data_IF_569240258726
#
_entry.id   IF_569240258726
#
_cell.length_a   1.000
_cell.length_b   1.000
_cell.length_c   1.000
_cell.angle_alpha   90.00
_cell.angle_beta   90.00
_cell.angle_gamma   90.00
#
_symmetry.space_group_name_H-M   'P 1'
#
loop_
_entity.id
_entity.type
_entity.pdbx_description
1 polymer ?
#
# COMPACT_ATOMS: atom_id res chain seq x y z
N UNK A 1 -15.04 -9.57 8.64
CA UNK A 1 -14.51 -10.22 7.93
C UNK A 1 -13.24 -8.92 8.91
N UNK A 2 -12.05 -9.97 8.96
CA UNK A 2 -11.06 -9.12 9.09
C UNK A 2 -9.94 -8.57 7.98
N UNK A 3 -9.71 -7.40 7.87
CA UNK A 3 -8.85 -6.76 6.89
C UNK A 3 -7.22 -7.35 7.10
N UNK A 4 -7.25 -7.55 6.08
CA UNK A 4 -5.62 -8.14 5.95
C UNK A 4 -4.87 -6.83 5.42
N UNK A 5 -3.30 -6.81 5.92
CA UNK A 5 -2.57 -5.61 5.79
C UNK A 5 -1.79 -6.12 4.63
N UNK A 6 -0.85 -5.42 3.69
CA UNK A 6 -0.53 -5.18 2.47
C UNK A 6 0.66 -3.92 2.54
N UNK A 7 1.49 -4.27 3.14
CA UNK A 7 2.81 -3.13 3.38
C UNK A 7 3.92 -3.41 2.48
N UNK A 8 3.94 -2.17 1.89
CA UNK A 8 5.23 -2.08 0.60
C UNK A 8 6.28 -1.22 1.27
N UNK A 9 7.24 -1.85 0.85
CA UNK A 9 8.74 -1.12 1.12
C UNK A 9 9.64 -0.71 0.06
N UNK A 10 10.12 0.26 -0.08
CA UNK A 10 10.97 1.40 -1.65
C UNK A 10 12.01 2.20 -1.16
N UNK A 11 12.80 2.09 -1.78
CA UNK A 11 14.27 3.08 -1.67
C UNK A 11 13.71 4.56 -2.07
N UNK A 12 12.61 4.49 -3.32
CA UNK A 12 12.58 5.20 -3.90
C UNK A 12 11.32 6.10 -3.82
N UNK A 13 10.09 6.34 -3.05
CA UNK A 13 8.82 6.54 -2.74
C UNK A 13 7.85 7.27 -3.79
N UNK A 14 8.53 7.41 -4.83
CA UNK A 14 7.71 8.27 -5.77
C UNK A 14 6.52 7.37 -6.52
N UNK A 15 7.49 6.15 -7.20
CA UNK A 15 6.62 4.93 -7.72
C UNK A 15 5.73 4.38 -7.11
N UNK A 16 6.12 3.37 -6.06
CA UNK A 16 5.26 3.27 -4.68
C UNK A 16 4.04 4.15 -4.35
N UNK A 17 3.76 5.00 -4.42
CA UNK A 17 2.83 6.06 -3.63
C UNK A 17 1.96 5.78 -4.72
N UNK A 18 2.50 5.60 -5.90
CA UNK A 18 1.84 6.08 -7.64
C UNK A 18 0.98 4.79 -7.25
N UNK A 19 1.74 3.33 -6.84
CA UNK A 19 0.96 1.90 -7.06
C UNK A 19 -0.23 1.95 -5.75
N UNK A 20 0.64 2.45 -4.69
CA UNK A 20 -0.41 1.81 -3.83
C UNK A 20 -1.64 2.87 -4.05
N UNK A 21 -2.37 3.84 -4.50
CA UNK A 21 -3.12 5.04 -4.68
C UNK A 21 -4.16 3.92 -5.64
N UNK A 22 -3.23 3.26 -6.98
CA UNK A 22 -4.11 2.48 -7.62
C UNK A 22 -4.57 1.28 -7.22
N UNK A 23 -3.58 0.16 -6.58
CA UNK A 23 -4.37 -0.93 -5.48
C UNK A 23 -5.53 -0.25 -4.62
N UNK A 24 -5.15 0.70 -3.66
CA UNK A 24 -6.86 1.13 -3.19
C UNK A 24 -7.74 1.60 -4.08
N UNK A 25 -7.69 1.94 -5.06
CA UNK A 25 -9.05 1.82 -6.16
C UNK A 25 -9.48 0.72 -6.28
N UNK A 26 -8.42 -0.05 -7.15
CA UNK A 26 -9.21 -1.76 -7.29
C UNK A 26 -9.67 -2.39 -6.13
N UNK A 27 -9.21 -2.43 -4.95
CA UNK A 27 -9.73 -2.95 -3.66
C UNK A 27 -11.04 -2.21 -3.37
N UNK A 28 -10.89 -1.06 -3.35
CA UNK A 28 -12.48 -0.78 -3.20
C UNK A 28 -13.79 -1.17 -4.31
N UNK A 29 -13.11 -1.07 -5.16
CA UNK A 29 -14.43 -1.28 -6.51
C UNK A 29 -14.72 -3.15 -6.03
N UNK A 30 -13.88 -3.64 -6.16
CA UNK A 30 -13.91 -5.34 -5.98
C UNK A 30 -14.27 -5.92 -4.61
N UNK A 31 -14.45 -4.62 -3.58
CA UNK A 31 -14.61 -4.44 -1.87
C UNK A 31 -13.68 -5.99 -1.21
N UNK A 32 -12.63 -5.67 -1.93
CA UNK A 32 -11.27 -6.31 -0.96
C UNK A 32 -10.89 -5.87 0.14
N UNK A 33 -11.12 -6.90 1.65
CA UNK A 33 -10.79 -6.35 2.86
C UNK A 33 -9.30 -6.33 2.99
N UNK A 34 -8.86 -5.73 2.41
CA UNK A 34 -7.45 -5.14 2.98
C UNK A 34 -7.40 -3.66 3.42
N UNK A 35 -6.01 -3.26 3.50
CA UNK A 35 -5.42 -2.29 4.31
C UNK A 35 -4.27 -2.28 3.92
N UNK A 36 -3.88 -1.37 2.85
CA UNK A 36 -2.71 -1.19 1.84
C UNK A 36 -1.91 0.29 1.82
N UNK A 37 -0.90 0.14 2.54
CA UNK A 37 0.52 1.37 2.96
C UNK A 37 1.85 1.01 2.53
N UNK A 38 2.54 2.67 2.31
CA UNK A 38 3.33 2.10 1.67
C UNK A 38 4.42 3.23 2.65
N UNK A 39 5.56 2.41 3.18
CA UNK A 39 7.16 2.61 3.58
C UNK A 39 8.51 3.04 3.05
N UNK A 40 9.28 3.48 3.49
CA UNK A 40 10.15 3.62 3.23
C UNK A 40 11.46 2.33 3.74
N UNK A 41 12.18 1.91 2.82
CA UNK A 41 12.80 0.50 3.22
C UNK A 41 13.76 1.18 4.26
N UNK A 42 14.14 1.89 4.65
CA UNK A 42 14.64 2.19 6.07
C UNK A 42 13.96 3.02 6.63
N UNK A 43 13.26 2.99 7.96
CA UNK A 43 13.23 4.06 8.75
C UNK A 43 14.21 5.11 9.48
N UNK A 44 14.37 6.31 8.30
CA UNK A 44 16.00 6.82 9.10
C UNK A 44 15.80 7.18 10.37
N UNK A 45 16.89 6.34 11.01
CA UNK A 45 17.49 7.10 12.40
C UNK A 45 18.66 7.58 12.21
#
# INVERSE_FOLDING_TARGET
MEKKHIYLFCSAGMSTSLLVSKMRAQAEKYEVPVIIEAFPETTGW
#
